data_IF_593037939549
#
_entry.id   IF_593037939549
#
_cell.length_a   1.000
_cell.length_b   1.000
_cell.length_c   1.000
_cell.angle_alpha   90.00
_cell.angle_beta   90.00
_cell.angle_gamma   90.00
#
_symmetry.space_group_name_H-M   'P 1'
#
loop_
_entity.id
_entity.type
_entity.pdbx_description
1 polymer ?
#
# COMPACT_ATOMS: atom_id res chain seq x y z
N UNK A 1 0.99 12.02 6.76
CA UNK A 1 -0.93 11.17 7.44
C UNK A 1 -1.70 12.39 7.42
N UNK A 2 -2.66 12.07 6.44
CA UNK A 2 -3.80 13.18 6.64
C UNK A 2 -4.96 11.84 7.18
N UNK A 3 -5.90 12.26 8.02
CA UNK A 3 -6.80 11.84 8.65
C UNK A 3 -8.06 12.53 8.34
N UNK A 4 -8.79 11.53 7.20
CA UNK A 4 -10.02 12.30 6.61
C UNK A 4 -11.08 11.69 7.58
N UNK A 5 -11.28 12.53 8.66
CA UNK A 5 -12.58 11.81 9.78
C UNK A 5 -13.71 12.20 8.68
N UNK A 6 -14.55 10.91 8.93
CA UNK A 6 -15.93 10.56 7.97
C UNK A 6 -17.37 11.52 8.24
N UNK A 7 -16.88 12.47 8.07
CA UNK A 7 -17.95 13.82 8.44
C UNK A 7 -17.27 14.57 7.54
N UNK A 8 -18.27 14.95 6.29
CA UNK A 8 -17.73 15.94 5.51
C UNK A 8 -16.96 16.11 4.61
N UNK A 9 -16.59 15.50 3.43
CA UNK A 9 -16.91 15.73 2.16
C UNK A 9 -16.71 14.44 1.18
N UNK A 10 -17.13 14.35 0.13
CA UNK A 10 -17.55 13.36 -0.55
C UNK A 10 -15.79 13.40 -1.67
N UNK A 11 -15.23 12.04 -1.28
CA UNK A 11 -13.60 12.14 -1.64
C UNK A 11 -14.23 12.52 -3.66
N UNK A 12 -13.38 13.83 -3.86
CA UNK A 12 -13.15 13.61 -5.30
C UNK A 12 -13.08 12.28 -5.56
N UNK A 13 -13.29 12.03 -6.90
CA UNK A 13 -12.83 10.63 -7.27
C UNK A 13 -12.09 11.03 -8.55
N UNK A 14 -10.53 11.12 -8.46
CA UNK A 14 -9.43 11.42 -9.50
C UNK A 14 -9.51 9.77 -9.40
N UNK A 15 -9.14 9.88 -10.49
CA UNK A 15 -8.82 7.85 -11.22
C UNK A 15 -7.43 7.95 -10.81
N UNK A 16 -6.75 8.64 -9.96
CA UNK A 16 -5.74 7.87 -9.19
C UNK A 16 -5.70 7.71 -7.65
N UNK A 17 -6.80 8.13 -6.91
CA UNK A 17 -7.10 7.77 -5.90
C UNK A 17 -7.29 6.49 -5.48
N UNK A 18 -6.97 5.90 -4.16
CA UNK A 18 -7.19 4.65 -3.50
C UNK A 18 -7.83 5.09 -1.62
N UNK A 19 -9.01 4.63 -2.00
CA UNK A 19 -9.43 4.87 -0.48
C UNK A 19 -9.39 3.42 -0.07
N UNK A 20 -8.61 4.03 1.79
CA UNK A 20 -8.16 2.76 2.61
C UNK A 20 -8.89 3.02 3.27
N UNK A 21 -10.13 2.15 4.10
CA UNK A 21 -10.71 2.06 5.02
C UNK A 21 -9.73 0.95 5.79
N UNK A 22 -9.90 1.82 7.33
CA UNK A 22 -9.35 1.07 8.37
C UNK A 22 -9.91 0.93 9.81
N UNK A 23 -10.52 0.26 10.27
CA UNK A 23 -11.22 0.17 11.16
C UNK A 23 -10.11 0.12 12.72
N UNK A 24 -10.12 1.36 13.58
CA UNK A 24 -9.91 1.29 14.73
C UNK A 24 -10.21 0.24 16.03
N UNK A 25 -9.14 -0.51 16.08
CA UNK A 25 -9.36 -1.64 16.99
C UNK A 25 -9.93 -1.22 18.81
N UNK A 26 -9.70 -0.18 18.69
CA UNK A 26 -9.94 0.41 20.08
C UNK A 26 -11.66 1.57 20.14
N UNK A 27 -11.94 2.14 18.92
CA UNK A 27 -13.02 2.76 18.73
C UNK A 27 -14.43 1.76 18.19
N UNK A 28 -13.86 1.00 17.26
CA UNK A 28 -14.17 0.59 16.26
C UNK A 28 -14.76 1.55 14.78
N UNK A 29 -14.21 3.12 14.93
CA UNK A 29 -14.85 3.61 14.01
C UNK A 29 -13.39 3.33 12.59
N UNK A 30 -14.47 3.12 11.41
CA UNK A 30 -13.72 3.27 10.17
C UNK A 30 -13.24 4.83 10.09
N UNK A 31 -12.04 4.35 9.82
CA UNK A 31 -11.17 5.76 9.38
C UNK A 31 -10.93 5.29 7.74
N UNK A 32 -11.42 6.26 6.97
CA UNK A 32 -10.72 6.36 5.54
C UNK A 32 -9.47 6.95 5.42
N UNK A 33 -8.29 6.86 4.69
CA UNK A 33 -6.91 7.06 4.16
C UNK A 33 -7.21 7.39 2.76
N UNK A 34 -6.75 8.06 2.24
CA UNK A 34 -6.44 8.21 0.71
C UNK A 34 -4.94 8.69 0.30
N UNK A 35 -4.75 7.03 -0.05
CA UNK A 35 -3.68 7.31 -1.39
C UNK A 35 -3.99 7.96 -2.51
N UNK A 36 -2.51 8.39 -3.51
CA UNK A 36 -2.72 8.55 -5.07
C UNK A 36 -1.79 7.97 -5.34
N UNK A 37 -1.86 7.84 -6.50
CA UNK A 37 -1.21 6.40 -7.37
C UNK A 37 -0.28 7.77 -8.63
N UNK A 38 1.12 7.09 -8.52
CA UNK A 38 1.89 7.44 -9.63
C UNK A 38 1.39 7.00 -10.61
N UNK A 39 1.54 7.76 -11.81
CA UNK A 39 1.11 6.79 -13.25
C UNK A 39 2.21 5.43 -13.69
N UNK A 40 3.64 5.24 -12.88
CA UNK A 40 3.78 3.66 -12.74
C UNK A 40 3.18 3.00 -12.27
N UNK A 41 2.90 3.44 -11.04
CA UNK A 41 1.78 2.68 -9.97
C UNK A 41 0.55 1.92 -10.91
N UNK A 42 0.08 3.12 -11.14
CA UNK A 42 -1.53 2.71 -12.12
C UNK A 42 -0.65 1.77 -13.38
N UNK A 43 -0.02 2.33 -13.90
CA UNK A 43 0.68 1.05 -15.52
C UNK A 43 1.13 -0.17 -14.48
N UNK A 44 1.91 -0.28 -14.08
CA UNK A 44 2.11 -1.60 -12.79
C UNK A 44 0.81 -2.36 -12.41
N UNK A 45 0.21 -1.55 -11.75
CA UNK A 45 -1.11 -2.08 -11.24
C UNK A 45 -1.79 -3.18 -11.89
N UNK A 46 -2.29 -2.55 -13.31
CA UNK A 46 -3.20 -2.88 -14.13
C UNK A 46 -2.03 -4.54 -15.59
N UNK A 47 -1.03 -4.03 -15.53
CA UNK A 47 -0.29 -5.13 -15.90
C UNK A 47 -0.19 -6.38 -14.98
N UNK A 48 -0.57 -6.37 -13.97
CA UNK A 48 -0.13 -7.35 -12.54
C UNK A 48 -1.70 -7.93 -12.33
N UNK A 49 -3.02 -7.14 -12.59
CA UNK A 49 -4.10 -7.08 -12.79
C UNK A 49 -4.36 -7.05 -10.67
N UNK A 50 -3.67 -5.91 -10.43
CA UNK A 50 -3.83 -5.24 -9.05
C UNK A 50 -4.83 -4.38 -8.66
N UNK A 51 -6.00 -4.94 -8.88
CA UNK A 51 -7.04 -3.80 -8.43
C UNK A 51 -6.71 -2.98 -7.29
N UNK A 52 -7.39 -1.73 -7.15
CA UNK A 52 -7.37 -0.79 -6.42
C UNK A 52 -7.79 -1.56 -5.05
N UNK A 53 -8.88 -2.30 -4.39
CA UNK A 53 -8.93 -3.34 -3.69
C UNK A 53 -8.15 -4.44 -3.05
N UNK A 54 -7.26 -4.67 -4.10
CA UNK A 54 -5.88 -5.58 -3.10
C UNK A 54 -4.96 -4.77 -2.98
N UNK A 55 -5.02 -3.37 -3.68
CA UNK A 55 -3.82 -2.41 -3.22
C UNK A 55 -4.19 -1.93 -1.62
N UNK A 56 -5.58 -1.74 -1.36
CA UNK A 56 -6.43 -0.85 -0.35
C UNK A 56 -5.88 -2.11 0.87
N UNK A 57 -6.08 -3.30 0.62
CA UNK A 57 -5.93 -4.27 1.39
C UNK A 57 -4.26 -4.57 1.65
N UNK A 58 -3.42 -4.47 0.76
CA UNK A 58 -1.89 -4.17 1.52
C UNK A 58 -1.53 -2.80 2.15
N UNK A 59 -1.99 -1.95 1.88
CA UNK A 59 -1.76 -0.83 2.28
C UNK A 59 -2.86 -0.95 4.57
N UNK A 60 -3.86 -1.38 4.24
CA UNK A 60 -4.33 -1.53 5.58
C UNK A 60 -3.62 -2.51 6.62
N UNK A 61 -3.88 -3.89 6.08
CA UNK A 61 -3.25 -4.87 6.70
C UNK A 61 -1.87 -5.40 6.34
N UNK A 62 -1.18 -5.02 5.89
CA UNK A 62 0.55 -5.26 4.92
C UNK A 62 1.30 -5.17 5.97
N UNK A 63 2.51 -5.70 6.05
CA UNK A 63 3.40 -5.08 7.51
C UNK A 63 4.36 -4.35 6.60
N UNK A 64 4.46 -2.95 7.14
CA UNK A 64 5.36 -1.98 6.83
C UNK A 64 7.01 -2.41 6.64
N UNK A 65 7.41 -1.78 5.85
CA UNK A 65 8.97 -2.13 5.71
C UNK A 65 9.67 -0.93 5.51
N UNK A 66 10.00 0.17 6.32
CA UNK A 66 11.22 1.23 5.86
C UNK A 66 12.03 1.17 5.16
N UNK A 67 12.75 1.41 3.63
CA UNK A 67 13.94 1.45 3.39
C UNK A 67 14.06 2.98 2.64
N UNK A 68 15.34 3.49 2.26
CA UNK A 68 15.92 4.18 1.13
C UNK A 68 14.97 5.36 0.91
N UNK A 69 13.82 6.08 2.19
CA UNK A 69 12.67 6.82 1.69
C UNK A 69 11.39 6.39 1.17
N UNK A 70 11.54 4.74 1.28
CA UNK A 70 10.52 4.49 0.78
C UNK A 70 9.35 3.69 2.19
N UNK A 71 8.52 2.81 1.62
CA UNK A 71 7.59 1.71 2.69
C UNK A 71 6.97 1.48 2.01
N UNK A 72 7.27 -0.12 2.26
CA UNK A 72 7.31 -1.35 1.35
C UNK A 72 5.63 -1.97 2.19
N UNK A 73 4.44 -2.01 1.93
CA UNK A 73 4.22 -2.94 2.62
C UNK A 73 3.48 -3.80 2.08
N UNK A 74 4.25 -5.28 2.86
CA UNK A 74 3.87 -6.41 2.70
C UNK A 74 3.07 -7.29 3.27
N UNK A 75 1.80 -7.39 1.80
CA UNK A 75 0.87 -8.36 2.69
C UNK A 75 1.07 -9.89 2.42
N UNK A 76 1.51 -10.35 3.77
CA UNK A 76 1.58 -11.40 3.94
C UNK A 76 0.23 -12.87 4.38
N UNK A 77 0.45 -13.82 4.33
CA UNK A 77 -0.47 -14.75 4.73
C UNK A 77 -1.18 -14.71 5.78
N UNK A 78 -0.70 -14.07 7.08
CA UNK A 78 -1.20 -14.38 8.40
C UNK A 78 -1.86 -12.93 8.95
N UNK A 79 -1.80 -12.26 7.61
CA UNK A 79 -2.21 -10.86 7.96
C UNK A 79 -3.31 -10.71 7.07
N UNK A 80 -3.58 -11.17 6.42
CA UNK A 80 -5.16 -11.59 5.53
C UNK A 80 -5.82 -11.74 6.70
N UNK A 81 -6.99 -10.99 6.97
CA UNK A 81 -8.01 -11.13 8.16
C UNK A 81 -9.13 -11.45 7.09
N UNK A 82 -9.78 -12.75 8.36
CA UNK A 82 -10.62 -13.67 7.69
C UNK A 82 -11.99 -13.19 6.72
N UNK A 83 -12.60 -12.38 7.15
CA UNK A 83 -13.48 -11.42 6.44
C UNK A 83 -12.79 -11.63 4.55
N UNK A 84 -11.34 -11.75 3.94
CA UNK A 84 -10.71 -11.47 2.98
C UNK A 84 -10.64 -13.01 2.36
N UNK A 85 -10.52 -14.27 3.57
CA UNK A 85 -10.20 -15.43 3.29
C UNK A 85 -10.48 -15.70 2.26
N UNK A 86 -11.77 -16.01 1.26
CA UNK A 86 -11.67 -16.44 -0.16
C UNK A 86 -10.87 -15.38 -0.80
N UNK A 87 -10.20 -14.71 -0.62
CA UNK A 87 -9.07 -13.86 -1.87
C UNK A 87 -8.07 -13.85 -1.55
N UNK A 88 -8.02 -14.69 -0.64
CA UNK A 88 -6.47 -15.02 0.48
C UNK A 88 -5.21 -14.95 -1.10
N UNK A 89 -5.58 -16.24 -2.04
CA UNK A 89 -4.72 -16.31 -2.72
C UNK A 89 -3.97 -15.05 -3.78
N UNK A 90 -5.44 -14.43 -4.00
CA UNK A 90 -5.32 -13.10 -4.64
C UNK A 90 -4.74 -12.33 -3.87
N UNK A 91 -4.58 -11.99 -3.00
CA UNK A 91 -4.11 -11.00 -1.97
C UNK A 91 -2.95 -11.17 -0.98
N UNK A 92 -2.48 -12.84 -0.78
CA UNK A 92 -1.26 -12.80 -0.58
C UNK A 92 -0.07 -12.49 -1.71
N UNK A 93 1.12 -12.55 -0.57
CA UNK A 93 2.39 -11.49 -1.15
C UNK A 93 2.18 -10.34 -2.37
N UNK A 94 1.54 -9.27 -2.05
CA UNK A 94 1.28 -8.74 -2.69
C UNK A 94 1.98 -7.28 -1.67
N UNK A 95 2.52 -6.44 -2.45
CA UNK A 95 3.42 -5.37 -2.21
C UNK A 95 3.19 -3.98 -2.65
N UNK A 96 2.98 -3.37 -1.77
CA UNK A 96 2.64 -1.81 -1.95
C UNK A 96 3.11 -0.72 -1.62
N UNK A 97 4.49 -0.04 -2.78
CA UNK A 97 5.78 0.81 -2.19
C UNK A 97 5.10 2.05 -1.97
N UNK A 98 5.25 2.63 -0.87
CA UNK A 98 5.31 4.39 -0.99
C UNK A 98 6.14 5.37 -0.90
N UNK A 99 5.89 6.28 -0.89
CA UNK A 99 6.80 7.30 -0.60
C UNK A 99 6.71 7.31 0.93
N UNK A 100 7.99 7.67 1.95
CA UNK A 100 7.74 7.87 3.40
C UNK A 100 7.11 8.89 3.73
N UNK A 101 7.17 10.41 3.10
CA UNK A 101 6.55 11.14 2.94
C UNK A 101 5.22 12.11 2.92
N UNK A 102 5.03 11.30 1.49
CA UNK A 102 3.49 11.65 1.03
C UNK A 102 2.86 10.19 0.88
N UNK A 103 1.50 10.19 0.78
CA UNK A 103 0.50 9.28 0.48
C UNK A 103 0.72 8.90 -1.03
N UNK A 104 2.03 8.80 -1.60
CA UNK A 104 1.74 8.64 -2.79
C UNK A 104 2.59 6.89 -3.30
N UNK A 105 1.78 6.43 -3.66
CA UNK A 105 2.29 5.06 -3.85
C UNK A 105 2.57 5.21 -5.53
N UNK A 106 3.99 4.22 -5.32
CA UNK A 106 5.23 4.77 -6.55
C UNK A 106 4.94 3.23 -7.15
N UNK A 107 4.80 2.13 -6.23
CA UNK A 107 5.21 1.00 -7.60
C UNK A 107 3.97 0.04 -6.74
N UNK A 108 3.40 -1.14 -7.42
CA UNK A 108 2.82 -2.19 -6.05
C UNK A 108 3.26 -3.33 -7.44
N UNK A 109 3.59 -4.28 -7.04
CA UNK A 109 4.11 -5.84 -7.50
C UNK A 109 3.50 -6.95 -6.46
N UNK A 110 3.24 -8.24 -7.49
CA UNK A 110 3.40 -9.44 -6.23
C UNK A 110 5.04 -10.61 -6.68
N UNK A 111 5.04 -11.11 -5.23
CA UNK A 111 6.10 -11.97 -5.35
C UNK A 111 5.98 -12.67 -4.54
N UNK A 112 6.91 -13.68 -4.48
CA UNK A 112 7.10 -15.13 -3.44
C UNK A 112 8.01 -15.04 -2.35
N UNK A 113 8.70 -14.02 -2.63
CA UNK A 113 9.74 -13.91 -1.35
C UNK A 113 9.81 -12.42 -1.52
N UNK A 114 9.14 -11.53 -0.80
CA UNK A 114 9.09 -10.16 -0.51
C UNK A 114 10.39 -9.86 0.20
N UNK A 115 10.32 -10.21 1.39
CA UNK A 115 11.37 -10.32 2.61
C UNK A 115 12.86 -9.96 2.45
N UNK A 116 12.98 -10.96 1.37
CA UNK A 116 14.28 -11.73 0.67
C UNK A 116 14.93 -10.31 -0.33
N UNK A 117 13.86 -9.59 -1.23
CA UNK A 117 13.90 -8.68 -2.21
C UNK A 117 14.50 -7.41 -1.53
N UNK A 118 13.42 -6.86 -0.74
CA UNK A 118 13.61 -5.66 0.60
C UNK A 118 14.78 -5.77 0.93
N UNK A 119 15.36 -6.70 1.56
CA UNK A 119 16.40 -7.16 2.45
C UNK A 119 17.76 -6.64 1.41
N UNK A 120 17.46 -7.15 0.28
CA UNK A 120 18.62 -7.05 -0.67
C UNK A 120 18.62 -6.13 -1.20
N UNK A 121 18.01 -5.53 -1.29
CA UNK A 121 18.11 -3.44 -2.13
C UNK A 121 19.24 -3.11 -1.46
N UNK A 122 20.01 -2.83 -1.88
CA UNK A 122 21.16 -2.52 -2.11
C UNK A 122 21.25 -0.41 -1.54
N UNK A 123 21.28 -0.04 -0.56
CA UNK A 123 21.65 1.68 -0.34
C UNK A 123 21.46 2.32 -2.12
N UNK A 124 20.57 3.37 -2.28
CA UNK A 124 21.05 3.89 -2.91
C UNK A 124 22.17 5.27 -2.76
N UNK A 125 23.46 4.75 -3.42
CA UNK A 125 24.47 5.40 -3.20
C UNK A 125 24.09 7.16 -3.16
N UNK A 126 24.19 8.03 -2.28
CA UNK A 126 24.11 8.86 -2.23
C UNK A 126 25.35 9.96 -3.21
N UNK A 127 25.29 10.45 -4.09
CA UNK A 127 26.27 11.38 -4.44
C UNK A 127 26.62 12.16 -3.64
N UNK A 128 27.73 11.57 -3.19
CA UNK A 128 28.49 13.14 -2.65
C UNK A 128 28.51 13.93 -3.71
N UNK A 129 28.06 15.36 -3.01
CA UNK A 129 28.38 16.21 -4.03
C UNK A 129 28.78 17.07 -3.66
N UNK A 130 30.45 16.62 -4.28
CA UNK A 130 32.05 17.68 -3.70
C UNK A 130 31.71 18.95 -3.95
#
# INVERSE_FOLDING_TARGET
MKVIKSSERGIPQSLFQIPVPVVDPRTKETIVFAFSHSRHSLVRAAQRGLREQKIAAALAYGVPYSKQGLVFYVLGEDQIPESLARQKDKLVNTVVVTDSNSDLVITCYRCSDPHRHIRRKRPTRVRDVA
#
